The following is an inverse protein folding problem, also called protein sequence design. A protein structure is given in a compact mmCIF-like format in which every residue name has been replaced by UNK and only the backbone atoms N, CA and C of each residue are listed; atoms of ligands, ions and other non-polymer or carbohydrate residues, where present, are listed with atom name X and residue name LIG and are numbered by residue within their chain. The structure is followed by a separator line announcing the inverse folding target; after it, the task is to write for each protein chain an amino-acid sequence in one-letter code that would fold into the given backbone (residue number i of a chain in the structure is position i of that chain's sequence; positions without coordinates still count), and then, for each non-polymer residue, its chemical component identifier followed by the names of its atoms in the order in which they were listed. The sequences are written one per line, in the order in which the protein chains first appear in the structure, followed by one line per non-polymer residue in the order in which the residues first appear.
data_IF_173644977813
#
_entry.id   IF_173644977813
#
_cell.length_a   1.000
_cell.length_b   1.000
_cell.length_c   1.000
_cell.angle_alpha   90.00
_cell.angle_beta   90.00
_cell.angle_gamma   90.00
#
_symmetry.space_group_name_H-M   'P 1'
#
loop_
_entity.id
_entity.type
_entity.pdbx_description
1 polymer ?
#
# COMPACT_ATOMS: atom_id res chain seq x y z
N UNK A 1 -57.74 65.65 49.92
CA UNK A 1 -58.77 64.33 49.59
C UNK A 1 -58.09 63.29 49.38
N UNK A 2 -57.81 62.43 50.36
CA UNK A 2 -57.70 60.77 49.88
C UNK A 2 -57.96 60.21 48.49
N UNK A 3 -57.23 59.11 48.03
CA UNK A 3 -57.06 57.69 48.80
C UNK A 3 -56.03 57.10 47.96
N UNK A 4 -55.23 56.09 48.73
CA UNK A 4 -54.45 55.06 48.14
C UNK A 4 -55.01 53.90 47.08
N UNK A 5 -53.98 53.77 46.31
CA UNK A 5 -54.05 51.95 46.06
C UNK A 5 -53.38 51.42 44.99
N UNK A 6 -52.07 50.29 44.79
CA UNK A 6 -51.39 49.80 44.57
C UNK A 6 -51.61 48.91 42.81
N UNK A 7 -50.50 49.03 42.39
CA UNK A 7 -49.44 47.35 42.08
C UNK A 7 -50.28 46.80 40.55
N UNK A 8 -49.45 46.87 39.64
CA UNK A 8 -49.44 45.73 38.15
C UNK A 8 -48.20 45.96 38.05
N UNK A 9 -47.40 44.73 37.71
CA UNK A 9 -46.25 45.18 36.96
C UNK A 9 -46.77 44.49 35.36
N UNK A 10 -45.73 44.85 34.66
CA UNK A 10 -44.99 43.54 33.70
C UNK A 10 -44.22 45.01 32.57
N UNK A 11 -43.17 44.96 32.50
CA UNK A 11 -41.81 45.73 32.02
C UNK A 11 -41.93 44.48 30.48
N UNK A 12 -42.26 46.39 29.62
CA UNK A 12 -42.39 45.64 27.84
C UNK A 12 -40.81 45.87 27.48
N UNK A 13 -40.13 44.90 26.71
CA UNK A 13 -39.15 45.17 26.85
C UNK A 13 -39.00 44.89 25.51
N UNK A 14 -37.96 46.22 25.06
CA UNK A 14 -37.51 46.37 23.17
C UNK A 14 -36.95 45.22 22.54
N UNK A 15 -37.71 44.60 21.56
CA UNK A 15 -36.37 43.47 20.95
C UNK A 15 -36.05 44.82 19.71
N UNK A 16 -34.96 44.56 19.28
CA UNK A 16 -34.05 45.48 18.54
C UNK A 16 -34.11 44.88 17.18
N UNK A 17 -34.42 45.54 16.05
CA UNK A 17 -33.70 45.54 14.83
C UNK A 17 -32.59 44.25 14.37
N UNK A 18 -32.58 43.38 13.80
CA UNK A 18 -31.27 42.46 13.22
C UNK A 18 -31.96 42.06 11.71
N UNK A 19 -30.99 42.63 10.93
CA UNK A 19 -30.94 42.62 9.46
C UNK A 19 -30.70 41.11 9.70
N UNK A 20 -31.72 40.34 8.78
CA UNK A 20 -31.49 39.14 8.23
C UNK A 20 -30.73 39.34 6.90
N UNK A 21 -29.65 38.43 6.91
CA UNK A 21 -28.68 37.77 5.74
C UNK A 21 -29.38 37.16 4.71
N UNK A 22 -29.36 37.55 3.43
CA UNK A 22 -30.27 36.52 2.17
C UNK A 22 -29.15 35.16 2.27
N UNK A 23 -29.99 34.24 1.87
CA UNK A 23 -29.34 32.85 1.69
C UNK A 23 -28.49 32.79 1.21
N UNK A 24 -26.79 31.99 1.61
CA UNK A 24 -25.66 32.33 0.73
C UNK A 24 -25.56 31.50 -0.64
N UNK A 25 -25.46 32.18 -1.50
CA UNK A 25 -25.56 31.23 -3.09
C UNK A 25 -24.43 30.42 -3.12
N UNK A 26 -24.71 28.99 -2.88
CA UNK A 26 -23.70 27.78 -3.21
C UNK A 26 -22.85 27.98 -4.32
N UNK A 27 -21.71 28.33 -4.41
CA UNK A 27 -21.13 28.00 -5.11
C UNK A 27 -21.08 26.84 -5.54
N UNK A 28 -20.44 27.21 -7.61
CA UNK A 28 -20.80 25.38 -7.92
C UNK A 28 -19.81 24.77 -7.42
N UNK A 29 -19.98 23.84 -7.36
CA UNK A 29 -19.55 22.74 -7.29
C UNK A 29 -18.14 22.35 -7.75
N UNK A 30 -16.66 22.62 -7.27
CA UNK A 30 -15.86 22.53 -7.60
C UNK A 30 -15.65 20.88 -8.58
N UNK A 31 -14.60 20.71 -9.46
CA UNK A 31 -14.87 19.22 -9.69
C UNK A 31 -13.91 18.20 -8.72
N UNK A 32 -14.28 17.61 -8.20
CA UNK A 32 -13.57 16.59 -7.39
C UNK A 32 -12.46 16.17 -8.01
N UNK A 33 -11.54 17.37 -7.61
CA UNK A 33 -9.74 16.77 -7.79
C UNK A 33 -9.45 15.60 -7.16
N UNK A 34 -9.27 14.52 -7.46
CA UNK A 34 -8.67 13.11 -6.66
C UNK A 34 -7.90 13.56 -6.59
N UNK A 35 -7.37 13.27 -5.26
CA UNK A 35 -6.15 13.41 -4.32
C UNK A 35 -5.08 13.43 -4.84
N UNK A 36 -3.90 14.15 -4.77
CA UNK A 36 -2.84 14.43 -5.89
C UNK A 36 -2.18 12.87 -5.31
N UNK A 37 -1.74 11.93 -6.73
CA UNK A 37 -1.75 10.81 -6.72
C UNK A 37 -0.16 10.78 -5.71
N UNK A 38 0.03 9.97 -5.08
CA UNK A 38 1.42 9.79 -4.22
C UNK A 38 2.42 9.40 -5.10
N UNK A 39 3.09 10.48 -4.51
CA UNK A 39 4.81 10.31 -4.97
C UNK A 39 5.46 9.25 -4.37
N UNK A 40 6.19 8.41 -5.43
CA UNK A 40 7.57 7.76 -4.25
C UNK A 40 7.10 6.29 -4.37
N UNK A 41 8.01 5.32 -4.08
CA UNK A 41 7.24 4.35 -3.58
C UNK A 41 6.78 3.72 -2.13
N UNK A 42 5.52 3.05 -2.11
CA UNK A 42 5.10 2.92 -0.92
C UNK A 42 4.85 1.26 -0.32
N UNK A 43 4.80 1.01 0.48
CA UNK A 43 5.12 -0.29 1.11
C UNK A 43 4.13 -1.41 0.89
N UNK A 44 4.35 -2.39 0.52
CA UNK A 44 2.69 -3.27 0.28
C UNK A 44 2.76 -4.91 0.97
N UNK A 45 2.04 -5.24 1.20
CA UNK A 45 2.46 -6.53 2.05
C UNK A 45 1.92 -7.47 0.69
N UNK A 46 2.74 -9.01 1.23
CA UNK A 46 2.58 -9.87 -0.15
C UNK A 46 1.87 -10.76 0.44
N UNK A 47 0.52 -10.95 -0.11
CA UNK A 47 -0.97 -11.15 0.09
C UNK A 47 -1.57 -12.51 -0.01
N UNK A 48 -0.79 -13.25 -1.26
CA UNK A 48 -0.77 -14.53 -1.43
C UNK A 48 -0.26 -15.06 -2.70
N UNK A 49 0.89 -16.90 -2.77
CA UNK A 49 1.26 -16.62 -4.29
C UNK A 49 -0.20 -17.71 -4.42
N UNK A 50 -0.93 -17.57 -6.15
CA UNK A 50 -1.88 -18.03 -6.00
C UNK A 50 -1.29 -18.73 -7.18
N UNK A 51 -2.03 -19.65 -8.04
CA UNK A 51 -2.16 -21.00 -9.18
C UNK A 51 -3.40 -20.76 -10.12
N UNK A 52 -3.43 -20.29 -10.86
CA UNK A 52 -4.23 -20.45 -11.89
C UNK A 52 -4.72 -21.55 -12.65
N UNK A 53 -5.65 -22.43 -12.55
CA UNK A 53 -6.05 -23.82 -12.68
C UNK A 53 -5.87 -24.14 -13.51
N UNK A 54 -6.58 -23.24 -14.44
CA UNK A 54 -6.25 -23.80 -16.27
C UNK A 54 -5.00 -23.87 -16.78
N UNK A 55 -4.27 -23.00 -16.25
CA UNK A 55 -2.54 -22.63 -16.91
C UNK A 55 -1.66 -23.17 -16.09
N UNK A 56 -1.99 -23.00 -14.81
CA UNK A 56 -0.77 -23.86 -13.59
C UNK A 56 0.10 -22.56 -13.57
N UNK A 57 -0.18 -21.69 -14.13
CA UNK A 57 0.75 -20.81 -13.66
C UNK A 57 1.03 -19.57 -12.63
N UNK A 58 1.70 -19.59 -11.67
CA UNK A 58 2.06 -19.05 -10.42
C UNK A 58 2.31 -17.99 -10.87
N UNK A 59 1.73 -17.34 -10.01
CA UNK A 59 1.69 -15.29 -9.31
C UNK A 59 1.55 -15.19 -7.96
N UNK A 60 2.38 -14.28 -7.54
CA UNK A 60 1.93 -13.18 -6.73
C UNK A 60 1.82 -12.32 -6.39
N UNK A 61 0.97 -12.18 -5.36
CA UNK A 61 -0.23 -10.87 -5.16
C UNK A 61 0.43 -9.94 -4.11
N UNK A 62 0.71 -8.55 -4.75
CA UNK A 62 1.10 -7.65 -3.77
C UNK A 62 0.12 -6.65 -3.55
N UNK A 63 -0.14 -6.22 -2.22
CA UNK A 63 -1.16 -5.12 -1.78
C UNK A 63 -0.57 -4.00 -1.10
N UNK A 64 -0.83 -2.47 -2.12
CA UNK A 64 -0.34 -1.55 -1.35
C UNK A 64 -1.29 -1.31 0.25
N UNK A 65 -0.35 -0.73 1.49
CA UNK A 65 -0.13 -0.70 2.91
C UNK A 65 -1.38 0.53 2.31
N UNK A 66 -1.05 2.10 1.71
CA UNK A 66 -1.62 3.09 1.76
C UNK A 66 -2.91 3.18 1.23
N UNK A 67 -2.87 2.53 -0.11
CA UNK A 67 -4.03 2.64 -0.56
C UNK A 67 -4.55 1.62 -1.55
N UNK A 68 -4.16 0.35 -0.92
CA UNK A 68 -4.79 -0.94 -1.13
C UNK A 68 -4.83 -1.48 -2.79
N UNK A 69 -4.23 -0.67 -3.66
CA UNK A 69 -3.67 -0.87 -4.67
C UNK A 69 -3.00 -2.16 -4.60
N UNK A 70 -3.19 -3.04 -6.16
CA UNK A 70 -2.91 -4.56 -6.00
C UNK A 70 -2.21 -4.84 -7.18
N UNK A 71 -0.53 -5.34 -7.29
CA UNK A 71 -0.03 -5.79 -7.95
C UNK A 71 -0.05 -7.40 -8.04
N UNK A 72 -0.04 -8.11 -9.50
CA UNK A 72 0.26 -9.54 -9.26
C UNK A 72 1.13 -9.47 -10.44
N UNK A 73 2.01 -10.56 -10.29
CA UNK A 73 3.28 -11.22 -10.96
C UNK A 73 3.41 -12.77 -11.07
N UNK A 74 2.80 -12.63 -12.70
CA UNK A 74 3.85 -13.77 -12.98
C UNK A 74 4.91 -14.57 -12.42
N UNK A 75 4.74 -15.59 -11.79
CA UNK A 75 6.63 -16.05 -11.38
C UNK A 75 6.25 -17.66 -11.68
N UNK A 76 7.56 -18.42 -11.76
CA UNK A 76 7.85 -19.81 -11.93
C UNK A 76 7.54 -20.45 -10.78
N UNK A 77 7.43 -21.78 -10.56
CA UNK A 77 7.33 -22.59 -10.14
C UNK A 77 7.85 -22.99 -8.52
N UNK A 78 9.55 -22.60 -8.87
CA UNK A 78 10.31 -22.38 -8.15
C UNK A 78 10.06 -21.41 -7.46
N UNK A 79 10.15 -20.18 -8.18
CA UNK A 79 9.85 -19.02 -7.22
C UNK A 79 8.58 -18.99 -6.44
N UNK A 80 7.73 -19.72 -6.91
CA UNK A 80 6.34 -19.66 -6.21
C UNK A 80 6.78 -20.47 -4.38
N UNK A 81 7.46 -21.05 -4.72
CA UNK A 81 8.04 -22.17 -3.57
C UNK A 81 8.39 -21.07 -2.95
N UNK A 82 9.67 -20.91 -3.44
CA UNK A 82 10.41 -19.74 -2.64
C UNK A 82 9.48 -18.62 -1.40
N UNK A 83 8.37 -18.32 -1.91
CA UNK A 83 7.43 -17.43 -1.72
C UNK A 83 6.93 -18.01 -0.34
N UNK A 84 5.66 -19.02 -1.41
CA UNK A 84 4.97 -19.67 -0.17
C UNK A 84 5.36 -20.11 1.08
N UNK A 85 6.14 -21.10 1.05
CA UNK A 85 7.19 -21.46 2.16
C UNK A 85 7.00 -20.42 3.46
N UNK A 86 7.85 -19.50 3.09
CA UNK A 86 8.34 -18.35 4.54
C UNK A 86 6.94 -17.48 4.67
N UNK A 87 6.17 -17.38 3.60
CA UNK A 87 5.14 -16.71 4.02
C UNK A 87 4.06 -17.02 4.69
N UNK A 88 4.02 -18.82 4.75
CA UNK A 88 2.75 -19.69 5.72
C UNK A 88 3.80 -19.62 6.66
N UNK A 89 4.99 -19.28 7.10
CA UNK A 89 5.56 -19.43 8.81
C UNK A 89 6.21 -20.74 8.44
N UNK A 90 6.29 -21.70 7.37
CA UNK A 90 6.65 -23.08 7.42
C UNK A 90 8.13 -22.80 7.15
N UNK A 91 8.86 -23.44 8.22
CA UNK A 91 10.42 -23.95 8.44
C UNK A 91 10.52 -25.25 7.51
N UNK A 92 11.53 -25.06 7.09
CA UNK A 92 11.91 -26.74 6.07
C UNK A 92 12.53 -27.30 6.93
N UNK A 93 12.54 -28.48 6.79
CA UNK A 93 13.96 -29.63 7.37
C UNK A 93 15.55 -29.14 6.89
N UNK A 94 15.79 -28.51 5.39
CA UNK A 94 16.99 -28.04 5.05
C UNK A 94 16.91 -26.45 4.89
N UNK A 95 17.92 -25.74 4.81
CA UNK A 95 17.80 -24.24 4.33
C UNK A 95 18.04 -24.55 2.50
N UNK A 96 16.44 -23.30 2.11
CA UNK A 96 16.44 -23.32 0.77
C UNK A 96 17.20 -22.30 0.38
N UNK A 97 17.38 -21.78 -1.10
CA UNK A 97 18.32 -20.99 -1.73
C UNK A 97 18.26 -19.76 -0.77
N UNK A 98 17.20 -18.94 -0.55
CA UNK A 98 17.26 -17.61 0.12
C UNK A 98 17.52 -17.88 1.35
N UNK A 99 17.58 -19.08 1.97
CA UNK A 99 18.10 -19.13 3.40
C UNK A 99 19.24 -19.38 3.39
N UNK A 100 19.93 -19.97 2.34
CA UNK A 100 21.36 -19.57 2.55
C UNK A 100 22.10 -18.33 2.08
N UNK A 101 21.21 -17.43 1.08
CA UNK A 101 21.58 -16.11 0.92
C UNK A 101 21.86 -15.38 2.27
N UNK A 102 20.41 -15.67 3.28
CA UNK A 102 20.41 -14.64 4.25
C UNK A 102 21.88 -15.18 5.40
N UNK A 103 21.73 -16.21 5.29
CA UNK A 103 23.02 -17.08 6.01
C UNK A 103 24.34 -15.86 5.65
N UNK A 104 24.87 -16.15 4.02
CA UNK A 104 25.83 -15.80 3.66
C UNK A 104 26.31 -14.19 4.08
N UNK A 105 24.94 -13.30 3.82
CA UNK A 105 24.70 -12.18 4.27
C UNK A 105 24.95 -11.76 5.91
N UNK A 106 24.49 -12.84 6.97
CA UNK A 106 24.70 -12.66 8.22
C UNK A 106 26.51 -12.71 8.74
N UNK A 107 26.90 -14.02 7.85
CA UNK A 107 28.35 -14.22 7.86
C UNK A 107 29.04 -13.26 7.76
N UNK A 108 28.78 -12.67 5.97
CA UNK A 108 29.37 -10.87 5.76
C UNK A 108 29.07 -9.63 6.68
N UNK A 109 28.48 -9.96 7.47
CA UNK A 109 27.99 -8.45 8.40
C UNK A 109 27.56 -7.73 7.48
N UNK A 110 26.97 -8.28 6.31
CA UNK A 110 25.29 -7.57 5.47
C UNK A 110 23.95 -7.44 5.89
N UNK A 111 23.28 -6.48 5.67
CA UNK A 111 22.01 -6.74 6.36
C UNK A 111 21.22 -6.36 5.40
N UNK A 112 19.70 -6.71 4.59
CA UNK A 112 19.00 -6.42 3.76
C UNK A 112 18.06 -5.51 4.34
N UNK A 113 18.05 -4.47 3.92
CA UNK A 113 17.67 -2.89 4.68
C UNK A 113 16.00 -3.17 3.71
N UNK A 114 15.70 -3.09 2.66
CA UNK A 114 14.47 -3.27 2.28
C UNK A 114 14.80 -3.84 0.60
N UNK A 115 13.57 -3.83 0.00
CA UNK A 115 13.38 -4.54 -1.53
C UNK A 115 12.57 -3.40 -1.81
N UNK A 116 12.81 -3.05 -3.05
CA UNK A 116 11.68 -2.26 -4.14
C UNK A 116 11.38 -2.71 -5.39
N UNK A 117 10.45 -2.68 -5.80
CA UNK A 117 10.08 -3.02 -7.45
C UNK A 117 9.77 -2.11 -7.92
N UNK A 118 10.98 -1.62 -8.36
CA UNK A 118 11.24 -0.31 -9.29
C UNK A 118 10.68 0.44 -10.74
N UNK A 119 10.30 -1.27 -11.71
CA UNK A 119 10.02 -0.48 -12.63
C UNK A 119 9.05 -2.31 -13.29
N UNK A 120 7.99 -1.84 -14.41
CA UNK A 120 7.37 -2.82 -15.19
C UNK A 120 8.05 -2.33 -17.06
N UNK A 121 8.70 -2.84 -17.48
CA UNK A 121 9.23 -2.62 -19.07
C UNK A 121 8.55 -3.78 -19.59
N UNK A 122 8.04 -3.85 -20.80
CA UNK A 122 7.89 -4.73 -22.15
C UNK A 122 7.58 -6.00 -20.95
N UNK A 123 6.63 -5.85 -19.96
CA UNK A 123 5.92 -6.83 -19.38
C UNK A 123 7.21 -7.61 -18.18
N UNK A 124 7.98 -7.38 -18.30
CA UNK A 124 9.09 -7.75 -17.50
C UNK A 124 9.14 -6.17 -16.42
N UNK A 125 8.63 -7.32 -15.14
CA UNK A 125 8.95 -6.72 -13.33
C UNK A 125 10.86 -6.36 -13.44
N UNK A 126 11.41 -5.67 -12.76
CA UNK A 126 12.32 -5.09 -12.28
C UNK A 126 12.53 -4.48 -10.63
N UNK A 127 13.60 -5.36 -9.80
CA UNK A 127 13.24 -4.71 -8.58
C UNK A 127 14.96 -4.70 -8.37
N UNK A 128 15.33 -3.73 -6.76
CA UNK A 128 16.41 -3.75 -6.19
C UNK A 128 16.79 -4.06 -5.34
N UNK A 129 17.40 -5.07 -4.64
CA UNK A 129 17.60 -5.65 -3.23
C UNK A 129 18.65 -4.57 -2.45
N UNK A 130 18.05 -3.61 -1.37
CA UNK A 130 19.38 -2.83 -0.90
C UNK A 130 19.98 -3.02 0.26
N UNK A 131 21.21 -3.48 0.10
CA UNK A 131 21.94 -4.18 1.59
C UNK A 131 22.86 -3.05 2.01
N UNK A 132 23.20 -3.59 3.32
CA UNK A 132 24.12 -2.77 4.41
C UNK A 132 24.89 -2.84 4.77
N UNK A 133 26.34 -2.49 4.50
CA UNK A 133 27.36 -3.10 5.38
C UNK A 133 28.07 -1.99 6.52
N UNK A 134 27.19 -1.37 7.26
CA UNK A 134 27.70 -0.20 8.44
C UNK A 134 28.15 1.20 7.76
N UNK A 135 27.48 1.46 5.89
CA UNK A 135 27.60 2.42 5.63
C UNK A 135 26.55 3.11 5.14
N UNK A 136 26.46 3.86 4.00
CA UNK A 136 25.14 3.99 2.85
C UNK A 136 24.71 2.68 2.48
N UNK A 137 23.20 2.47 2.12
CA UNK A 137 23.01 1.48 1.13
C UNK A 137 23.58 0.95 -0.07
N UNK A 138 24.22 -0.29 -0.46
CA UNK A 138 24.56 -0.59 -1.92
C UNK A 138 23.35 -1.56 -2.36
N UNK A 139 23.19 -1.17 -3.96
CA UNK A 139 22.41 -1.64 -5.06
C UNK A 139 22.59 -3.00 -5.35
N UNK A 140 21.72 -3.94 -5.46
CA UNK A 140 22.07 -4.79 -6.08
C UNK A 140 20.45 -5.38 -7.05
N UNK A 141 20.27 -5.65 -7.97
CA UNK A 141 19.48 -5.82 -9.34
C UNK A 141 19.50 -7.09 -8.90
N UNK A 142 17.91 -7.59 -8.85
CA UNK A 142 17.04 -8.57 -8.82
C UNK A 142 15.73 -8.77 -9.48
N UNK A 143 15.81 -9.94 -9.65
CA UNK A 143 13.99 -10.69 -9.69
C UNK A 143 12.94 -9.92 -8.63
N UNK A 144 11.97 -9.63 -9.14
CA UNK A 144 11.03 -9.51 -7.94
C UNK A 144 10.57 -10.53 -7.23
N UNK A 145 10.95 -11.60 -7.81
CA UNK A 145 10.63 -13.05 -7.10
C UNK A 145 11.83 -13.33 -5.63
N UNK A 146 12.95 -13.04 -6.75
CA UNK A 146 13.83 -13.61 -5.38
C UNK A 146 13.66 -12.62 -4.31
N UNK A 147 13.99 -11.15 -4.60
CA UNK A 147 14.13 -9.86 -3.65
C UNK A 147 12.71 -10.05 -2.64
N UNK A 148 11.30 -10.50 -3.52
CA UNK A 148 10.57 -11.12 -2.20
C UNK A 148 10.58 -11.67 -1.48
N UNK A 149 11.17 -12.69 -1.90
CA UNK A 149 11.73 -14.04 -1.11
C UNK A 149 12.95 -14.31 0.27
N UNK A 150 13.69 -12.54 -0.32
CA UNK A 150 14.48 -12.56 0.59
C UNK A 150 13.78 -11.87 1.98
N UNK A 151 12.94 -10.86 1.48
CA UNK A 151 12.67 -9.93 2.28
C UNK A 151 11.65 -10.76 2.96
N UNK A 152 10.50 -11.23 2.94
CA UNK A 152 9.69 -11.87 4.10
C UNK A 152 10.65 -12.80 4.78
N UNK A 153 11.67 -13.42 4.31
CA UNK A 153 12.68 -14.47 5.26
C UNK A 153 13.00 -13.35 6.41
N UNK A 154 13.76 -12.48 5.46
CA UNK A 154 14.45 -11.46 6.84
C UNK A 154 13.49 -10.30 7.24
N UNK A 155 12.25 -10.10 7.42
CA UNK A 155 11.37 -9.42 7.83
C UNK A 155 11.57 -8.26 7.21
N UNK A 156 12.25 -7.78 5.97
CA UNK A 156 12.63 -6.43 5.64
C UNK A 156 11.34 -6.09 4.76
N UNK A 157 11.27 -4.45 4.79
CA UNK A 157 9.65 -4.12 3.94
C UNK A 157 10.09 -4.42 2.39
N UNK A 158 8.97 -4.82 1.96
CA UNK A 158 8.81 -4.71 0.66
C UNK A 158 8.42 -3.60 -0.12
N UNK A 159 8.94 -2.00 -0.95
CA UNK A 159 8.09 -1.37 -1.47
C UNK A 159 7.78 -1.75 -2.81
N UNK A 160 6.70 -1.02 -3.61
CA UNK A 160 6.50 -0.64 -4.96
C UNK A 160 6.70 0.48 -5.35
N UNK A 161 6.68 0.98 -6.52
CA UNK A 161 7.43 2.35 -7.04
C UNK A 161 5.97 2.90 -7.43
N UNK A 162 5.65 3.90 -7.42
CA UNK A 162 3.90 4.52 -8.03
C UNK A 162 3.91 4.17 -9.83
N UNK A 163 4.88 4.41 -10.35
CA UNK A 163 5.07 4.16 -11.54
C UNK A 163 4.38 2.32 -12.19
N UNK A 164 5.05 1.88 -11.16
CA UNK A 164 4.87 0.24 -11.21
C UNK A 164 3.27 -0.02 -11.13
N UNK A 165 2.76 0.70 -10.12
CA UNK A 165 0.92 0.16 -10.14
C UNK A 165 0.20 1.05 -11.20
N UNK A 166 0.84 1.95 -11.65
CA UNK A 166 0.55 2.86 -12.65
C UNK A 166 0.13 1.81 -14.02
N UNK A 167 1.65 1.19 -14.39
CA UNK A 167 1.73 0.09 -15.72
C UNK A 167 1.05 -1.24 -15.65
N UNK A 168 0.72 -2.11 -14.18
CA UNK A 168 0.95 -2.83 -13.88
C UNK A 168 -1.44 -2.63 -13.67
N UNK A 169 -1.55 -1.63 -13.04
CA UNK A 169 -2.88 -1.20 -12.61
C UNK A 169 -3.96 -1.53 -14.14
N UNK A 170 -3.42 -0.93 -15.37
CA UNK A 170 -3.97 -1.08 -16.64
C UNK A 170 -4.87 -2.73 -17.35
N UNK A 171 -3.91 -3.61 -16.41
CA UNK A 171 -4.36 -5.16 -16.73
C UNK A 171 -5.05 -5.06 -15.63
N UNK A 172 -6.60 -4.67 -15.84
CA UNK A 172 -7.48 -5.79 -14.59
C UNK A 172 -7.65 -7.03 -14.50
N UNK A 173 -7.79 -7.54 -12.97
CA UNK A 173 -7.94 -8.86 -12.95
C UNK A 173 -8.94 -9.55 -13.49
N UNK A 174 -8.66 -10.37 -14.19
CA UNK A 174 -9.41 -11.21 -14.80
C UNK A 174 -11.34 -11.79 -14.28
N UNK A 175 -12.04 -11.41 -14.90
CA UNK A 175 -13.52 -10.98 -14.30
C UNK A 175 -14.03 -12.17 -14.07
N UNK A 176 -14.16 -12.98 -12.62
CA UNK A 176 -14.47 -14.36 -12.12
C UNK A 176 -16.21 -14.09 -13.25
N UNK A 177 -15.73 -15.40 -13.80
CA UNK A 177 -17.10 -15.75 -14.48
C UNK A 177 -18.12 -15.63 -13.62
N UNK A 178 -19.51 -14.86 -13.83
CA UNK A 178 -20.66 -15.02 -13.39
C UNK A 178 -21.34 -16.30 -13.26
N UNK A 179 -21.76 -17.27 -12.30
CA UNK A 179 -22.71 -18.21 -12.13
C UNK A 179 -23.71 -17.78 -11.10
#
# INVERSE_FOLDING_TARGET
MNTNVRLGAVALLMLAMLGVPGPAQLAPDRPDVAPPKPTGAQEVDVVAVMIDQNTQQPSVVLQGKRDRRSVILAIGLAEATGIAVPLQGVTPPRPLTHDLFLTLFGRLKVTLTRVVITDLRDDIFYAIVYLNTGGPDFQLDARPSDAIALAIRAKAPVLVEERVFDKAGGAAPPRRPSI
#
